data_IF_220568758388
#
_entry.id   IF_220568758388
#
_cell.length_a   1.000
_cell.length_b   1.000
_cell.length_c   1.000
_cell.angle_alpha   90.00
_cell.angle_beta   90.00
_cell.angle_gamma   90.00
#
_symmetry.space_group_name_H-M   'P 1'
#
loop_
_entity.id
_entity.type
_entity.pdbx_description
1 polymer ?
#
# COMPACT_ATOMS: atom_id res chain seq x y z
N UNK A 1 13.18 -5.89 32.09
CA UNK A 1 11.88 -4.82 32.18
C UNK A 1 11.01 -5.41 30.38
N UNK A 2 9.81 -5.92 30.74
CA UNK A 2 9.22 -6.17 29.69
C UNK A 2 8.33 -4.78 28.82
N UNK A 3 8.09 -4.79 28.11
CA UNK A 3 7.33 -3.19 27.31
C UNK A 3 6.75 -3.97 25.95
N UNK A 4 5.64 -3.14 26.29
CA UNK A 4 4.87 -3.45 24.95
C UNK A 4 5.40 -2.25 23.90
N UNK A 5 5.32 -2.83 22.62
CA UNK A 5 6.19 -2.56 21.61
C UNK A 5 5.35 -2.56 20.16
N UNK A 6 5.39 -1.98 19.36
CA UNK A 6 5.63 -2.19 17.71
C UNK A 6 6.87 -3.10 16.93
N UNK A 7 6.32 -3.99 16.67
CA UNK A 7 7.67 -4.62 16.44
C UNK A 7 7.38 -4.62 14.33
N UNK A 8 8.14 -4.31 14.17
CA UNK A 8 8.16 -4.74 12.28
C UNK A 8 9.75 -5.74 12.33
N UNK A 9 8.78 -6.37 11.64
CA UNK A 9 10.39 -7.24 10.91
C UNK A 9 10.08 -7.56 9.39
N UNK A 10 11.68 -7.30 9.45
CA UNK A 10 11.71 -7.48 7.29
C UNK A 10 12.47 -8.34 7.00
N UNK A 11 12.24 -9.39 5.94
CA UNK A 11 12.69 -10.57 5.55
C UNK A 11 13.11 -10.07 3.97
N UNK A 12 14.31 -9.97 3.88
CA UNK A 12 15.07 -9.76 2.62
C UNK A 12 15.83 -10.81 2.01
N UNK A 13 15.48 -11.01 1.09
CA UNK A 13 15.98 -12.07 -0.15
C UNK A 13 16.99 -10.97 -1.57
N UNK A 14 16.06 -10.11 -1.63
CA UNK A 14 16.62 -9.01 -2.79
C UNK A 14 18.00 -8.45 -2.21
N UNK A 15 19.04 -8.15 -3.15
CA UNK A 15 20.04 -7.73 -3.16
C UNK A 15 19.89 -6.42 -2.92
N UNK A 16 19.59 -6.13 -3.33
CA UNK A 16 18.95 -4.36 -3.47
C UNK A 16 17.48 -4.18 -2.83
N UNK A 17 17.29 -3.79 -1.54
CA UNK A 17 15.49 -4.33 -1.00
C UNK A 17 15.35 -2.70 -1.30
N UNK A 18 16.46 -1.68 -1.50
CA UNK A 18 15.73 -0.27 -1.57
C UNK A 18 15.46 -0.06 -3.01
N UNK A 19 15.97 -0.16 -3.97
CA UNK A 19 15.28 -0.17 -5.52
C UNK A 19 13.99 -0.87 -5.73
N UNK A 20 13.69 -2.54 -4.98
CA UNK A 20 12.89 -2.82 -5.63
C UNK A 20 11.01 -2.04 -4.82
N UNK A 21 11.76 -1.33 -3.37
CA UNK A 21 10.97 -0.24 -2.76
C UNK A 21 10.31 0.81 -3.18
N UNK A 22 11.57 1.56 -3.99
CA UNK A 22 11.44 2.37 -4.55
C UNK A 22 10.38 3.00 -5.86
N UNK A 23 10.40 1.29 -6.11
CA UNK A 23 9.34 1.22 -7.13
C UNK A 23 7.78 1.50 -6.94
N UNK A 24 7.26 1.73 -5.92
CA UNK A 24 5.85 1.37 -4.75
C UNK A 24 5.01 0.35 -5.56
N UNK A 25 6.12 -1.14 -5.23
CA UNK A 25 5.22 -2.21 -5.33
C UNK A 25 4.07 -2.23 -4.81
N UNK A 26 3.17 -3.07 -5.65
CA UNK A 26 1.82 -3.85 -4.88
C UNK A 26 1.70 -4.60 -4.27
N UNK A 27 1.59 -4.63 -2.78
CA UNK A 27 1.61 -6.04 -2.42
C UNK A 27 0.89 -6.80 -2.41
N UNK A 28 1.12 -8.04 -2.21
CA UNK A 28 0.34 -9.37 -2.43
C UNK A 28 -0.56 -9.41 -1.88
N UNK A 29 -1.97 -9.49 -1.72
CA UNK A 29 -2.78 -9.66 -1.08
C UNK A 29 -3.48 -11.07 -0.50
N UNK A 30 -2.71 -12.38 -1.02
CA UNK A 30 -2.61 -13.53 -0.88
C UNK A 30 -1.60 -14.00 0.10
N UNK A 31 -0.30 -13.07 0.24
CA UNK A 31 1.35 -13.88 0.96
C UNK A 31 0.57 -13.45 2.42
N UNK A 32 0.10 -12.39 2.56
CA UNK A 32 -0.18 -12.13 4.38
C UNK A 32 -1.37 -13.10 4.91
N UNK A 33 -2.14 -13.37 3.98
CA UNK A 33 -3.61 -14.46 4.67
C UNK A 33 -2.07 -15.57 4.96
N UNK A 34 -1.49 -16.36 3.73
CA UNK A 34 -0.95 -17.56 4.04
C UNK A 34 0.31 -17.41 5.27
N UNK A 35 0.43 -16.52 5.04
CA UNK A 35 1.72 -16.28 6.30
C UNK A 35 0.81 -16.10 7.40
N UNK A 36 0.01 -15.61 7.75
CA UNK A 36 -1.03 -15.92 8.98
C UNK A 36 -0.91 -17.10 9.14
N UNK A 37 -2.08 -17.65 8.65
CA UNK A 37 -2.47 -19.28 8.46
C UNK A 37 -1.32 -20.28 8.94
N UNK A 38 -0.15 -20.32 8.45
CA UNK A 38 1.01 -20.69 8.50
C UNK A 38 1.78 -20.72 10.31
N UNK A 39 1.79 -19.18 10.52
CA UNK A 39 2.03 -18.58 11.84
C UNK A 39 1.18 -19.33 12.53
N UNK A 40 -0.20 -19.21 12.57
CA UNK A 40 -1.32 -19.76 13.49
C UNK A 40 -2.27 -20.16 12.39
N UNK A 41 -2.81 -21.29 12.37
CA UNK A 41 -3.70 -22.05 11.45
C UNK A 41 -5.06 -22.07 12.35
N UNK A 42 -5.10 -21.63 13.69
CA UNK A 42 -6.42 -21.62 14.03
C UNK A 42 -6.65 -19.51 14.24
N UNK A 43 -6.18 -19.09 13.67
CA UNK A 43 -6.71 -18.14 13.37
C UNK A 43 -7.85 -17.48 12.55
N UNK A 44 -8.53 -16.39 13.07
CA UNK A 44 -9.90 -16.12 11.97
C UNK A 44 -9.17 -14.61 11.52
N UNK A 45 -8.33 -14.94 10.33
CA UNK A 45 -8.00 -13.89 9.65
C UNK A 45 -8.75 -13.43 8.94
N UNK A 46 -9.00 -11.75 8.96
CA UNK A 46 -9.78 -10.62 8.54
C UNK A 46 -9.12 -9.74 7.69
N UNK A 47 -9.14 -9.49 6.19
CA UNK A 47 -8.91 -8.37 6.29
C UNK A 47 -9.04 -6.74 6.36
N UNK A 48 -8.72 -5.93 6.72
CA UNK A 48 -9.41 -4.88 7.58
C UNK A 48 -8.90 -3.92 6.51
N UNK A 49 -7.45 -3.44 5.56
CA UNK A 49 -7.68 -2.47 4.30
C UNK A 49 -6.31 -2.73 3.83
N UNK A 50 -6.12 -1.88 2.83
CA UNK A 50 -4.87 -1.34 2.38
C UNK A 50 -4.29 0.03 2.41
N UNK A 51 -3.28 0.13 2.55
CA UNK A 51 -2.62 1.25 3.08
C UNK A 51 -0.63 1.88 3.16
N UNK A 52 -0.89 2.97 3.24
CA UNK A 52 1.10 2.94 3.06
C UNK A 52 1.41 2.79 4.70
N UNK A 53 2.18 1.92 4.94
CA UNK A 53 2.72 1.58 6.26
C UNK A 53 3.75 2.98 6.70
N UNK A 54 4.06 3.42 6.18
CA UNK A 54 4.53 4.73 6.55
C UNK A 54 3.43 5.61 6.89
N UNK A 55 2.56 5.87 6.52
CA UNK A 55 1.48 6.79 7.16
C UNK A 55 0.03 6.69 7.64
N UNK A 56 0.24 5.34 8.52
CA UNK A 56 -0.41 4.22 9.52
C UNK A 56 -0.24 4.20 10.32
N UNK A 57 -2.12 4.10 11.18
CA UNK A 57 -1.92 4.58 12.55
C UNK A 57 -1.09 2.69 12.82
N UNK A 58 -0.55 2.71 14.11
CA UNK A 58 0.59 1.71 14.65
C UNK A 58 -0.61 0.40 15.19
N UNK A 59 0.04 -0.82 14.66
CA UNK A 59 -1.57 -1.89 15.27
C UNK A 59 -1.58 -2.13 16.19
N UNK A 60 -3.43 -2.62 16.44
CA UNK A 60 -3.44 -2.86 17.25
C UNK A 60 -2.92 -3.91 18.23
N UNK A 61 -3.48 -5.17 19.20
CA UNK A 61 -2.78 -6.15 19.94
C UNK A 61 -3.13 -7.31 18.73
N UNK A 62 -4.11 -7.61 18.00
CA UNK A 62 -4.90 -8.10 17.70
C UNK A 62 -4.20 -7.72 15.49
N UNK A 63 -3.70 -6.84 15.15
CA UNK A 63 -3.19 -6.60 13.88
C UNK A 63 -2.61 -6.68 13.37
N UNK A 64 -2.28 -7.16 12.04
CA UNK A 64 -0.89 -7.38 11.57
C UNK A 64 -0.58 -6.99 10.18
N UNK A 65 -0.43 -5.62 10.10
CA UNK A 65 0.44 -5.01 8.44
C UNK A 65 1.32 -5.44 7.83
N UNK A 66 1.19 -6.51 6.71
CA UNK A 66 2.17 -7.42 5.79
C UNK A 66 1.87 -6.49 4.63
N UNK A 67 2.96 -7.20 3.93
CA UNK A 67 3.33 -6.84 2.77
C UNK A 67 4.29 -8.00 1.82
N UNK A 68 3.99 -8.55 0.83
CA UNK A 68 4.93 -9.62 0.29
C UNK A 68 5.74 -8.29 -0.92
N UNK A 69 6.33 -8.13 -1.23
CA UNK A 69 7.33 -7.66 -2.41
C UNK A 69 8.40 -8.40 -2.72
N UNK A 70 8.86 -8.47 -4.46
CA UNK A 70 9.95 -9.15 -5.11
C UNK A 70 11.26 -8.88 -4.16
N UNK A 71 10.89 -10.50 -3.60
CA UNK A 71 12.23 -10.70 -2.54
C UNK A 71 12.51 -9.70 -1.71
N UNK A 72 11.13 -8.77 -0.72
CA UNK A 72 11.18 -8.34 0.04
C UNK A 72 9.39 -8.48 1.10
N UNK A 73 9.65 -8.95 1.94
CA UNK A 73 8.40 -8.78 3.04
C UNK A 73 8.78 -8.22 4.22
N UNK A 74 7.41 -7.45 4.49
CA UNK A 74 7.59 -6.83 5.88
C UNK A 74 6.28 -7.47 6.61
N UNK A 75 6.62 -7.21 8.17
CA UNK A 75 5.43 -7.64 9.02
C UNK A 75 5.59 -6.48 10.40
N UNK A 76 4.39 -5.92 10.13
CA UNK A 76 4.57 -4.74 11.77
C UNK A 76 3.13 -5.31 12.46
N UNK A 77 3.60 -5.44 13.82
CA UNK A 77 2.56 -6.09 14.42
C UNK A 77 2.55 -5.44 16.05
N UNK A 78 1.93 -5.83 17.16
CA UNK A 78 2.06 -5.16 18.52
C UNK A 78 2.12 -6.86 19.49
N UNK A 79 3.51 -6.14 20.00
CA UNK A 79 3.80 -7.49 21.14
C UNK A 79 3.87 -6.98 22.71
N UNK A 80 2.92 -7.43 23.41
CA UNK A 80 2.81 -6.86 24.62
C UNK A 80 3.86 -6.72 25.61
N UNK A 81 4.99 -8.04 25.17
CA UNK A 81 6.16 -8.28 26.39
C UNK A 81 7.14 -8.07 25.37
N UNK A 82 8.08 -6.88 25.14
CA UNK A 82 9.55 -6.93 24.83
C UNK A 82 10.71 -6.65 25.49
N UNK A 83 11.62 -7.41 25.94
CA UNK A 83 13.01 -6.74 26.62
C UNK A 83 14.25 -6.93 25.86
N UNK A 84 14.57 -7.46 24.61
CA UNK A 84 15.08 -7.64 23.67
C UNK A 84 14.67 -7.45 22.59
N UNK A 85 15.54 -6.47 21.08
CA UNK A 85 15.40 -7.01 19.71
C UNK A 85 15.41 -8.22 18.96
N UNK A 86 16.30 -8.80 19.57
CA UNK A 86 16.38 -10.12 19.12
C UNK A 86 15.74 -11.35 19.26
N UNK A 87 15.30 -11.14 20.28
CA UNK A 87 13.71 -12.11 20.81
C UNK A 87 12.35 -11.91 20.44
N UNK A 88 12.80 -10.49 19.93
CA UNK A 88 11.15 -9.92 19.45
C UNK A 88 10.38 -10.75 18.40
N UNK A 89 9.54 -11.16 18.68
CA UNK A 89 8.64 -11.89 17.62
C UNK A 89 9.45 -13.15 16.97
N UNK A 90 10.35 -14.03 17.80
CA UNK A 90 11.19 -14.94 17.68
C UNK A 90 10.03 -15.82 16.58
N UNK A 91 8.34 -16.57 16.70
CA UNK A 91 7.98 -17.35 15.99
C UNK A 91 7.53 -16.39 14.67
N UNK A 92 7.70 -15.04 14.47
CA UNK A 92 7.47 -14.22 13.40
C UNK A 92 8.29 -14.97 12.59
N UNK A 93 9.87 -13.99 13.02
CA UNK A 93 11.26 -14.40 12.61
C UNK A 93 11.28 -15.81 11.87
N UNK A 94 11.32 -17.01 12.85
CA UNK A 94 11.17 -18.45 12.30
C UNK A 94 10.35 -18.90 11.15
N UNK A 95 9.37 -17.69 10.81
CA UNK A 95 7.89 -18.32 9.91
C UNK A 95 8.61 -18.40 8.34
N UNK A 96 9.07 -17.69 8.24
CA UNK A 96 9.73 -17.09 6.72
C UNK A 96 11.47 -16.84 6.63
N UNK A 97 12.00 -17.64 5.83
CA UNK A 97 13.42 -17.69 5.70
C UNK A 97 13.57 -16.95 4.71
N UNK A 98 15.02 -16.24 5.16
CA UNK A 98 15.60 -14.80 4.48
C UNK A 98 16.99 -15.02 4.65
N UNK A 99 17.66 -14.69 3.51
CA UNK A 99 18.86 -14.33 3.67
C UNK A 99 19.00 -13.41 4.97
N UNK A 100 18.61 -12.25 4.46
CA UNK A 100 18.46 -11.28 6.20
C UNK A 100 17.63 -11.15 6.23
N UNK A 101 17.03 -10.94 7.82
CA UNK A 101 16.09 -10.49 8.93
C UNK A 101 16.39 -9.47 9.58
N UNK A 102 15.70 -8.46 9.30
CA UNK A 102 15.87 -7.14 10.32
C UNK A 102 14.44 -6.82 11.25
N UNK A 103 14.90 -6.79 12.57
CA UNK A 103 13.66 -6.28 13.41
C UNK A 103 13.93 -5.25 13.85
N UNK A 104 12.76 -4.68 13.77
CA UNK A 104 12.75 -3.03 14.84
C UNK A 104 12.03 -3.45 15.87
N UNK A 105 11.79 -2.50 16.79
CA UNK A 105 10.86 -2.59 17.98
C UNK A 105 10.93 -1.22 18.28
N UNK A 106 9.49 -0.48 18.48
CA UNK A 106 9.59 0.28 19.03
C UNK A 106 8.16 0.79 20.30
N UNK A 107 8.89 1.01 21.79
CA UNK A 107 8.04 1.03 22.50
C UNK A 107 6.46 1.98 22.81
N UNK A 108 5.34 1.60 22.75
CA UNK A 108 4.38 2.34 22.52
C UNK A 108 3.94 3.60 23.74
N UNK A 109 4.43 3.24 24.97
CA UNK A 109 4.33 3.92 26.15
C UNK A 109 5.56 4.41 26.75
N UNK A 110 6.98 4.54 25.88
CA UNK A 110 7.84 4.27 26.39
C UNK A 110 8.94 4.95 25.16
N UNK A 111 10.85 5.48 25.88
CA UNK A 111 11.45 5.85 24.54
C UNK A 111 12.12 4.66 24.29
N UNK A 112 12.09 3.48 25.01
CA UNK A 112 12.14 2.15 24.62
C UNK A 112 12.61 1.99 23.35
N UNK A 113 13.52 1.31 22.57
CA UNK A 113 13.73 1.19 21.23
C UNK A 113 14.70 0.22 20.52
N UNK A 114 14.90 -0.65 19.86
CA UNK A 114 15.61 -1.18 19.20
C UNK A 114 15.94 -1.75 17.96
N UNK A 115 16.35 -2.86 17.24
CA UNK A 115 16.97 -3.24 16.34
C UNK A 115 17.86 -4.36 16.09
N UNK A 116 17.41 -5.61 15.21
CA UNK A 116 18.46 -6.74 15.02
C UNK A 116 18.83 -7.41 14.04
N UNK A 117 19.76 -7.64 13.38
CA UNK A 117 19.92 -8.33 12.62
C UNK A 117 20.39 -9.44 12.32
N UNK A 118 19.55 -10.70 11.56
CA UNK A 118 20.01 -11.74 11.52
C UNK A 118 20.39 -12.36 10.32
N UNK A 119 21.61 -13.12 9.80
CA UNK A 119 21.63 -13.43 8.24
C UNK A 119 21.57 -14.95 8.59
N UNK A 120 20.55 -15.26 7.86
CA UNK A 120 19.43 -16.21 8.23
C UNK A 120 19.66 -16.95 9.93
N UNK A 121 20.24 -17.49 10.06
CA UNK A 121 19.95 -17.92 11.84
C UNK A 121 20.90 -17.15 12.76
N UNK A 122 21.88 -16.48 12.30
CA UNK A 122 23.22 -15.75 12.53
C UNK A 122 22.85 -14.62 13.26
N UNK A 123 22.50 -14.25 14.40
CA UNK A 123 22.43 -12.85 14.81
C UNK A 123 23.98 -12.14 14.50
N UNK A 124 23.93 -11.39 13.98
CA UNK A 124 24.87 -10.12 13.38
C UNK A 124 25.11 -9.14 14.07
N UNK A 125 23.92 -8.49 14.51
CA UNK A 125 24.02 -7.25 15.53
C UNK A 125 23.15 -7.08 16.22
N UNK A 126 22.50 -6.66 16.91
CA UNK A 126 21.62 -6.13 17.76
C UNK A 126 21.90 -5.54 18.68
N UNK A 127 20.84 -4.41 19.06
CA UNK A 127 20.84 -2.85 19.79
C UNK A 127 19.36 -2.73 20.36
N UNK A 128 18.72 -2.77 21.76
CA UNK A 128 17.91 -2.49 22.56
C UNK A 128 17.85 -1.24 23.57
N UNK A 129 17.37 -0.27 24.25
CA UNK A 129 17.30 0.37 24.98
C UNK A 129 17.01 1.77 24.73
N UNK A 130 16.20 1.81 26.70
CA UNK A 130 16.02 3.30 26.81
C UNK A 130 17.22 4.23 26.55
N UNK A 131 16.60 5.27 26.86
CA UNK A 131 18.34 6.25 27.05
C UNK A 131 18.98 6.31 28.11
N UNK A 132 18.35 5.53 28.89
CA UNK A 132 18.87 5.54 30.27
C UNK A 132 19.84 3.97 30.63
N UNK A 133 18.98 3.50 30.00
CA UNK A 133 19.39 1.92 30.09
C UNK A 133 19.57 1.04 28.57
N UNK A 134 20.76 0.16 28.51
CA UNK A 134 21.04 -0.36 27.48
C UNK A 134 20.49 -2.53 28.25
N UNK A 135 19.61 -2.25 27.20
CA UNK A 135 18.77 -3.74 27.56
C UNK A 135 19.43 -5.10 26.57
N UNK A 136 20.36 -4.43 25.06
CA UNK A 136 21.03 -5.40 24.80
C UNK A 136 21.81 -4.48 24.12
N UNK A 137 23.10 -5.09 23.45
CA UNK A 137 23.81 -4.41 22.81
C UNK A 137 24.69 -5.97 22.33
N UNK A 138 24.70 -6.32 21.08
CA UNK A 138 25.35 -7.61 20.31
C UNK A 138 25.59 -6.71 19.34
N UNK A 139 27.28 -7.98 18.93
CA UNK A 139 27.89 -7.67 17.34
C UNK A 139 28.93 -6.66 17.72
N UNK A 140 28.74 -6.39 16.51
CA UNK A 140 30.08 -5.48 15.87
C UNK A 140 28.73 -3.76 15.31
N UNK A 141 29.35 -2.66 16.29
CA UNK A 141 28.45 -1.47 15.59
C UNK A 141 28.71 -1.42 14.27
N UNK A 142 27.65 -0.89 13.40
CA UNK A 142 27.76 -0.54 11.88
C UNK A 142 28.06 0.95 11.58
N UNK A 143 28.70 1.55 10.22
CA UNK A 143 29.02 2.56 10.06
C UNK A 143 27.84 3.73 10.03
N UNK A 144 26.81 3.28 9.78
CA UNK A 144 25.63 4.19 10.57
C UNK A 144 25.57 4.75 11.88
N UNK A 145 25.95 4.07 12.97
CA UNK A 145 25.93 4.38 14.13
C UNK A 145 26.97 5.10 14.53
N UNK A 146 27.91 5.24 14.14
CA UNK A 146 28.73 5.98 14.18
C UNK A 146 28.69 7.95 14.50
N UNK A 147 27.85 8.33 14.27
CA UNK A 147 27.69 10.08 14.00
C UNK A 147 26.52 9.71 15.90
N UNK A 148 25.82 8.55 15.89
CA UNK A 148 25.31 8.58 17.54
C UNK A 148 25.98 8.16 18.52
N UNK A 149 27.00 7.20 18.49
CA UNK A 149 28.39 7.34 19.17
C UNK A 149 29.28 8.25 19.84
N UNK A 150 29.11 8.77 18.53
CA UNK A 150 29.97 10.54 18.74
C UNK A 150 29.64 11.50 19.28
N UNK A 151 27.60 11.64 19.71
CA UNK A 151 26.90 12.25 20.45
C UNK A 151 26.31 13.44 19.57
N UNK A 152 26.69 13.17 17.72
CA UNK A 152 26.41 14.08 16.69
C UNK A 152 24.96 14.75 16.44
N UNK A 153 23.95 13.03 17.04
CA UNK A 153 22.74 13.52 16.64
C UNK A 153 21.52 14.34 17.16
N UNK A 154 22.07 14.34 18.85
CA UNK A 154 21.03 14.38 19.91
C UNK A 154 21.95 15.50 20.62
N UNK A 155 21.39 16.97 21.53
CA UNK A 155 22.16 17.43 22.30
C UNK A 155 22.16 16.13 23.77
N UNK A 156 23.22 15.88 24.25
CA UNK A 156 23.75 15.53 25.38
C UNK A 156 22.87 15.79 26.93
N UNK A 157 21.99 14.80 27.64
CA UNK A 157 20.99 15.34 28.99
C UNK A 157 22.10 14.89 30.16
N UNK A 158 23.65 14.76 29.87
CA UNK A 158 24.50 13.98 30.87
C UNK A 158 24.34 12.73 31.26
N UNK A 159 25.09 13.20 32.51
CA UNK A 159 25.22 11.59 33.30
C UNK A 159 25.63 10.30 32.63
N UNK A 160 24.40 8.91 32.49
CA UNK A 160 24.71 7.65 32.61
C UNK A 160 24.22 7.69 31.16
N UNK A 161 23.34 9.01 30.32
CA UNK A 161 22.48 8.49 29.52
C UNK A 161 23.28 8.46 28.19
N UNK A 162 22.89 7.96 27.20
CA UNK A 162 22.84 7.66 26.06
C UNK A 162 23.12 8.99 24.89
N UNK A 163 23.99 9.15 24.52
CA UNK A 163 24.10 10.26 24.09
C UNK A 163 23.40 10.55 22.30
N UNK A 164 22.42 9.40 22.50
CA UNK A 164 21.37 10.04 21.17
C UNK A 164 19.93 9.47 21.20
N UNK A 165 18.92 9.63 20.73
CA UNK A 165 17.58 8.73 21.13
C UNK A 165 17.52 7.32 20.65
N UNK A 166 17.07 6.25 21.58
CA UNK A 166 17.13 4.75 20.52
C UNK A 166 16.50 5.02 19.57
N UNK A 167 15.10 5.42 19.41
CA UNK A 167 14.15 5.61 18.32
C UNK A 167 14.60 6.31 17.22
N UNK A 168 15.80 7.08 17.26
CA UNK A 168 16.39 7.36 15.96
C UNK A 168 17.30 6.60 15.84
N UNK A 169 18.31 6.30 16.52
CA UNK A 169 19.30 5.23 15.70
C UNK A 169 18.93 3.83 15.21
N UNK A 170 16.98 3.49 15.50
CA UNK A 170 16.27 1.97 15.05
C UNK A 170 15.92 2.96 13.91
N UNK A 171 15.40 3.88 13.56
CA UNK A 171 15.11 4.03 12.65
C UNK A 171 16.18 4.89 11.86
N UNK A 172 17.20 5.10 11.68
CA UNK A 172 18.62 5.20 10.61
C UNK A 172 19.06 3.41 10.07
N UNK A 173 18.96 2.65 11.63
CA UNK A 173 19.24 1.39 11.41
C UNK A 173 18.41 0.80 10.40
N UNK A 174 17.32 1.12 10.12
CA UNK A 174 16.12 0.59 8.92
C UNK A 174 16.81 1.60 7.76
N UNK A 175 16.83 2.58 7.78
CA UNK A 175 17.27 3.15 6.16
C UNK A 175 18.02 3.04 6.00
N UNK A 176 19.25 2.37 6.49
CA UNK A 176 20.46 2.00 6.19
C UNK A 176 20.50 0.74 5.68
N UNK A 177 19.96 -0.18 6.75
CA UNK A 177 19.16 -1.74 5.96
C UNK A 177 18.59 -1.97 4.97
N UNK A 178 17.62 -1.28 4.99
CA UNK A 178 16.78 -1.18 3.78
C UNK A 178 16.98 -0.82 2.56
N UNK A 179 17.79 0.19 2.85
CA UNK A 179 18.02 1.42 1.25
C UNK A 179 16.87 2.23 0.96
N UNK A 180 15.51 2.57 1.84
CA UNK A 180 14.50 3.61 1.51
C UNK A 180 14.42 3.99 3.08
N UNK A 181 14.27 5.54 3.07
CA UNK A 181 13.18 6.19 4.07
C UNK A 181 12.18 5.71 4.29
N UNK A 182 11.64 5.02 5.13
CA UNK A 182 10.69 4.33 5.77
C UNK A 182 9.55 5.52 6.71
N UNK A 183 9.84 6.37 7.01
CA UNK A 183 9.05 7.44 7.31
C UNK A 183 7.89 8.24 6.67
N UNK A 184 7.34 8.99 7.11
CA UNK A 184 5.89 9.68 5.91
C UNK A 184 6.69 10.46 4.75
N UNK A 185 7.54 10.69 5.20
CA UNK A 185 8.60 11.24 3.46
C UNK A 185 9.00 10.53 2.77
N UNK A 186 9.10 9.12 3.32
CA UNK A 186 9.46 8.37 2.03
C UNK A 186 8.46 7.92 0.93
N UNK A 187 8.87 6.81 0.15
CA UNK A 187 7.92 6.19 -0.76
C UNK A 187 6.37 5.30 -0.10
N UNK A 188 5.51 5.08 -0.89
CA UNK A 188 4.52 4.47 -0.11
C UNK A 188 4.74 3.39 -0.32
N UNK A 189 4.88 2.82 0.99
CA UNK A 189 5.07 1.03 1.44
C UNK A 189 3.89 0.38 1.61
N UNK A 190 3.09 0.08 0.03
CA UNK A 190 1.31 -0.27 0.50
C UNK A 190 1.75 -1.49 1.34
N UNK A 191 0.65 -1.61 2.45
CA UNK A 191 0.65 -2.90 3.33
C UNK A 191 -0.67 -3.23 3.25
N UNK A 192 -1.18 -4.55 3.37
CA UNK A 192 -2.29 -5.07 3.93
C UNK A 192 -2.23 -5.11 5.13
N UNK A 193 -3.45 -4.72 5.88
CA UNK A 193 -3.83 -5.02 6.96
C UNK A 193 -5.16 -5.81 7.33
N UNK A 194 -4.15 -6.95 8.65
CA UNK A 194 -5.01 -8.29 8.87
C UNK A 194 -5.44 -7.90 9.86
N UNK A 195 -6.58 -8.51 10.64
CA UNK A 195 -7.47 -8.70 12.58
C UNK A 195 -7.67 -10.25 12.16
N UNK A 196 -6.74 -10.75 13.48
CA UNK A 196 -6.73 -12.15 13.98
C UNK A 196 -7.79 -12.51 14.95
N UNK A 197 -8.30 -11.51 15.52
CA UNK A 197 -9.36 -11.67 16.53
C UNK A 197 -10.76 -12.39 16.39
N UNK A 198 -11.25 -12.27 14.90
CA UNK A 198 -12.72 -12.79 14.47
C UNK A 198 -13.72 -11.79 14.03
N UNK A 199 -12.90 -10.10 14.40
CA UNK A 199 -13.56 -9.19 13.99
C UNK A 199 -14.42 -9.35 12.20
N UNK A 200 -15.59 -8.53 12.11
CA UNK A 200 -15.96 -8.90 10.77
C UNK A 200 -15.04 -8.12 9.76
N UNK A 201 -14.91 -8.24 8.47
CA UNK A 201 -14.40 -7.74 7.40
C UNK A 201 -15.08 -6.26 7.43
N UNK A 202 -14.39 -5.28 7.26
CA UNK A 202 -15.17 -3.57 7.08
C UNK A 202 -15.84 -3.86 5.58
N UNK A 203 -17.07 -3.68 5.77
CA UNK A 203 -18.07 -3.74 4.39
C UNK A 203 -18.08 -2.34 3.53
N UNK A 204 -17.08 -2.73 2.74
CA UNK A 204 -16.76 -0.80 2.02
C UNK A 204 -17.28 -1.03 0.60
N UNK A 205 -18.25 -0.14 0.88
CA UNK A 205 -19.31 -0.23 -0.10
C UNK A 205 -18.87 0.08 -1.37
N UNK A 206 -19.67 -1.27 -2.11
CA UNK A 206 -19.17 -1.44 -3.58
C UNK A 206 -19.57 -0.01 -3.90
N UNK A 207 -18.85 1.02 -5.10
CA UNK A 207 -19.08 2.06 -5.74
C UNK A 207 -20.51 1.69 -6.59
N UNK A 208 -21.71 2.35 -5.90
CA UNK A 208 -22.42 2.62 -6.67
C UNK A 208 -22.60 1.97 -8.22
N UNK A 209 -23.52 0.48 -8.41
CA UNK A 209 -23.01 0.87 -10.40
C UNK A 209 -23.85 1.83 -11.19
N UNK A 210 -22.83 2.25 -11.60
CA UNK A 210 -23.28 3.39 -12.50
C UNK A 210 -24.23 2.97 -13.54
N UNK A 211 -25.75 4.29 -12.75
CA UNK A 211 -26.59 4.31 -13.50
C UNK A 211 -26.56 4.52 -15.01
N UNK A 212 -26.91 3.13 -16.09
CA UNK A 212 -27.01 3.11 -17.40
C UNK A 212 -27.55 4.48 -17.70
N UNK A 213 -27.39 4.81 -18.54
CA UNK A 213 -28.39 6.61 -19.21
C UNK A 213 -29.18 5.81 -20.40
N UNK A 214 -30.34 5.97 -20.81
CA UNK A 214 -31.74 5.76 -21.15
C UNK A 214 -30.40 5.25 -22.78
N UNK A 215 -29.54 6.18 -23.21
CA UNK A 215 -29.42 5.63 -24.64
C UNK A 215 -28.27 4.23 -24.33
N UNK A 216 -27.56 3.90 -23.43
CA UNK A 216 -26.87 3.16 -23.21
C UNK A 216 -27.36 1.25 -23.00
N UNK A 217 -28.67 1.47 -22.26
CA UNK A 217 -29.71 0.96 -22.16
C UNK A 217 -30.49 0.68 -23.98
N UNK A 218 -31.06 1.62 -24.40
CA UNK A 218 -31.55 1.44 -25.61
C UNK A 218 -30.44 0.82 -26.87
N UNK A 219 -29.06 1.28 -27.08
CA UNK A 219 -28.58 0.73 -27.80
C UNK A 219 -28.01 -1.20 -27.37
N UNK A 220 -28.25 -1.16 -25.82
CA UNK A 220 -27.86 -2.71 -25.54
C UNK A 220 -29.39 -3.66 -25.87
N UNK A 221 -30.54 -2.83 -25.94
CA UNK A 221 -31.69 -3.44 -26.38
C UNK A 221 -31.59 -3.68 -28.13
N UNK A 222 -31.05 -2.40 -28.79
CA UNK A 222 -30.97 -2.60 -30.28
C UNK A 222 -29.61 -3.55 -30.46
N UNK A 223 -28.85 -3.92 -30.23
CA UNK A 223 -27.96 -4.84 -30.60
C UNK A 223 -28.39 -6.01 -30.10
N UNK A 224 -29.18 -6.47 -28.83
CA UNK A 224 -30.21 -7.43 -28.61
C UNK A 224 -31.17 -8.43 -29.38
N UNK A 225 -32.00 -7.27 -30.43
CA UNK A 225 -32.94 -7.17 -31.37
C UNK A 225 -32.70 -7.53 -32.49
N UNK A 226 -31.05 -7.28 -32.83
CA UNK A 226 -30.68 -7.79 -34.20
C UNK A 226 -30.03 -9.70 -33.90
N UNK A 227 -30.24 -10.28 -33.26
CA UNK A 227 -30.27 -11.62 -32.85
C UNK A 227 -31.53 -12.36 -33.25
N UNK A 228 -32.64 -11.95 -33.62
CA UNK A 228 -33.37 -12.75 -33.86
C UNK A 228 -34.94 -12.46 -35.03
N UNK A 229 -33.78 -12.65 -36.59
CA UNK A 229 -34.47 -12.48 -37.79
C UNK A 229 -33.82 -14.15 -38.24
N UNK A 230 -34.05 -14.99 -38.06
CA UNK A 230 -33.60 -16.18 -38.37
C UNK A 230 -34.89 -17.16 -38.60
N UNK A 231 -36.13 -17.09 -39.37
CA UNK A 231 -36.98 -17.98 -39.55
C UNK A 231 -37.45 -17.77 -40.94
N UNK A 232 -37.15 -18.54 -42.37
CA UNK A 232 -37.49 -18.85 -43.23
C UNK A 232 -38.68 -17.71 -44.13
N UNK A 233 -38.16 -17.40 -45.24
CA UNK A 233 -39.13 -17.49 -46.42
C UNK A 233 -38.04 -17.55 -47.72
N UNK A 234 -38.71 -18.81 -48.51
CA UNK A 234 -38.65 -19.71 -49.89
C UNK A 234 -38.27 -19.32 -50.92
N UNK A 235 -37.57 -19.23 -52.26
CA UNK A 235 -37.89 -19.36 -53.04
C UNK A 235 -38.42 -17.86 -53.87
N UNK A 236 -37.36 -17.32 -54.79
CA UNK A 236 -37.60 -16.68 -55.96
C UNK A 236 -36.63 -16.25 -56.50
N UNK A 237 -36.64 -17.13 -57.90
CA UNK A 237 -34.90 -17.14 -58.60
C UNK A 237 -35.35 -16.03 -59.71
N UNK A 238 -34.62 -15.41 -60.34
CA UNK A 238 -32.83 -14.19 -60.32
C UNK A 238 -33.81 -12.83 -61.75
N UNK A 239 -33.20 -12.18 -61.56
CA UNK A 239 -33.50 -10.58 -62.32
C UNK A 239 -32.78 -9.60 -61.83
N UNK A 240 -31.46 -9.52 -62.74
CA UNK A 240 -30.84 -8.32 -63.00
C UNK A 240 -30.49 -7.00 -62.90
N UNK A 241 -29.58 -6.16 -62.65
CA UNK A 241 -29.18 -4.85 -62.21
C UNK A 241 -28.14 -4.84 -60.89
N UNK A 242 -27.28 -4.62 -60.88
CA UNK A 242 -26.12 -4.24 -60.02
C UNK A 242 -26.16 -2.75 -60.18
N UNK A 243 -26.22 -2.01 -59.27
CA UNK A 243 -25.77 -0.50 -59.09
C UNK A 243 -25.44 0.01 -57.89
N UNK A 244 -25.03 -1.44 -57.10
CA UNK A 244 -24.93 -1.00 -55.26
C UNK A 244 -23.05 0.33 -55.72
N UNK A 245 -23.21 0.70 -56.16
CA UNK A 245 -22.03 1.84 -56.25
C UNK A 245 -22.11 3.18 -55.61
N UNK A 246 -23.23 4.04 -56.41
CA UNK A 246 -23.15 5.61 -55.95
C UNK A 246 -24.38 6.16 -55.06
N UNK A 247 -24.63 5.27 -53.97
CA UNK A 247 -25.13 6.10 -52.86
C UNK A 247 -23.99 6.11 -51.73
N UNK A 248 -23.33 6.07 -51.88
CA UNK A 248 -22.51 5.78 -50.58
C UNK A 248 -20.85 6.81 -50.49
N UNK A 249 -21.14 7.57 -51.53
CA UNK A 249 -20.12 8.86 -51.65
C UNK A 249 -20.72 10.69 -51.54
N UNK A 250 -21.76 9.75 -51.71
CA UNK A 250 -22.71 11.15 -51.32
C UNK A 250 -23.52 11.77 -49.73
N UNK A 251 -23.12 11.35 -48.81
CA UNK A 251 -23.24 11.44 -47.41
C UNK A 251 -21.76 11.57 -46.46
N UNK A 252 -20.88 11.12 -46.97
CA UNK A 252 -19.67 11.78 -46.21
C UNK A 252 -19.10 13.02 -46.34
N UNK A 253 -19.20 14.03 -47.86
CA UNK A 253 -18.83 14.64 -48.05
C UNK A 253 -19.13 16.55 -47.37
N UNK A 254 -20.61 16.59 -47.09
CA UNK A 254 -21.71 17.17 -46.31
C UNK A 254 -21.29 17.45 -45.16
N UNK A 255 -21.21 16.52 -43.90
CA UNK A 255 -20.84 16.33 -42.12
C UNK A 255 -19.75 17.26 -42.33
N UNK A 256 -18.55 18.08 -42.91
CA UNK A 256 -17.16 18.29 -42.96
C UNK A 256 -17.49 20.30 -42.66
N UNK A 257 -18.63 20.81 -43.09
CA UNK A 257 -18.98 22.04 -43.22
C UNK A 257 -19.94 23.35 -42.24
N UNK A 258 -19.90 22.28 -41.06
CA UNK A 258 -21.44 22.78 -40.02
C UNK A 258 -20.33 22.87 -38.67
N UNK A 259 -19.02 23.64 -38.92
CA UNK A 259 -18.16 23.54 -37.43
C UNK A 259 -17.48 24.92 -36.97
N UNK A 260 -17.78 25.80 -37.71
CA UNK A 260 -16.92 27.32 -37.64
C UNK A 260 -18.14 28.16 -37.55
N UNK A 261 -18.98 28.71 -36.25
CA UNK A 261 -20.09 29.55 -36.21
C UNK A 261 -20.42 29.72 -35.45
N UNK A 262 -20.96 28.65 -33.95
CA UNK A 262 -21.39 28.73 -32.60
C UNK A 262 -21.00 28.87 -31.73
N UNK A 263 -19.32 29.30 -31.29
CA UNK A 263 -18.79 30.07 -30.30
C UNK A 263 -18.75 31.00 -29.69
N UNK A 264 -19.64 31.82 -30.69
CA UNK A 264 -19.84 33.48 -30.35
C UNK A 264 -20.77 34.18 -29.49
N UNK A 265 -21.74 32.52 -29.49
CA UNK A 265 -23.26 32.80 -28.43
C UNK A 265 -23.47 31.80 -26.80
N UNK A 266 -22.33 31.22 -26.86
CA UNK A 266 -22.35 30.07 -25.45
C UNK A 266 -21.72 31.08 -24.53
N UNK A 267 -20.87 32.00 -24.84
CA UNK A 267 -19.84 32.52 -23.58
C UNK A 267 -20.67 34.10 -23.31
N UNK A 268 -21.73 34.47 -23.36
CA UNK A 268 -22.92 35.68 -23.21
C UNK A 268 -23.95 34.78 -22.15
N UNK A 269 -24.07 34.09 -22.52
CA UNK A 269 -25.24 33.25 -21.32
C UNK A 269 -24.54 32.86 -20.09
N UNK A 270 -23.28 32.38 -20.24
CA UNK A 270 -22.60 31.53 -18.80
C UNK A 270 -22.72 33.05 -18.07
N UNK A 271 -21.81 34.39 -18.43
CA UNK A 271 -21.78 35.65 -17.81
C UNK A 271 -23.05 35.46 -17.10
N UNK A 272 -24.29 35.67 -17.74
CA UNK A 272 -25.28 35.88 -17.04
C UNK A 272 -26.23 34.69 -15.93
N UNK A 273 -25.53 33.60 -15.86
CA UNK A 273 -25.92 32.84 -14.64
C UNK A 273 -24.85 33.15 -13.50
N UNK A 274 -23.58 33.22 -13.43
CA UNK A 274 -22.43 33.31 -12.37
C UNK A 274 -22.52 34.37 -12.05
N UNK A 275 -23.61 35.75 -12.20
CA UNK A 275 -23.93 37.17 -11.91
C UNK A 275 -25.25 36.26 -10.64
N UNK A 276 -25.92 35.68 -11.45
CA UNK A 276 -27.26 34.76 -10.22
C UNK A 276 -27.18 34.24 -9.23
N UNK A 277 -26.10 33.56 -9.18
CA UNK A 277 -25.41 32.61 -7.75
C UNK A 277 -24.62 33.26 -7.03
N UNK A 278 -23.94 34.26 -7.32
CA UNK A 278 -23.45 35.58 -6.16
C UNK A 278 -23.95 36.39 -5.58
N UNK A 279 -25.38 36.35 -6.08
CA UNK A 279 -26.39 37.17 -4.84
C UNK A 279 -27.54 35.82 -4.58
N UNK A 280 -27.47 34.36 -4.35
CA UNK A 280 -28.19 33.58 -3.93
C UNK A 280 -27.51 32.95 -2.43
N UNK A 281 -26.07 33.43 -1.89
CA UNK A 281 -25.44 33.12 -0.19
C UNK A 281 -25.42 34.40 0.29
N UNK A 282 -26.90 34.79 0.38
CA UNK A 282 -26.96 35.96 1.48
C UNK A 282 -27.51 35.62 2.90
#
# INVERSE_FOLDING_TARGET
>A
MSLPCVVTVWFVNAPDPGAVLSGEPKADRGFGRKLLAQLNPAWPITAIGDFPLNRSSQPGRAEFYIAGYPGVAVVQTFVEDVTTASEAASALRETLPAADTFVFVEGTDSDFAGFAHFAGSELRRAFSATRDVVAEDAGLPEPFEAPFWAGETAEPIGGISLPFVPKELAAAAQTSWIGVDVSPDGPDLNVVGYAVDGRPEPKIAAPAPRTKTVAEVASRLAEKDKGYDDYVAADAEPGDGGEFAELADASLAAAKRIGRGLSRRAKALAAKVQERIRHSDR
#
